data_IF_503074111174
#
_entry.id   IF_503074111174
#
_cell.length_a   1.000
_cell.length_b   1.000
_cell.length_c   1.000
_cell.angle_alpha   90.00
_cell.angle_beta   90.00
_cell.angle_gamma   90.00
#
_symmetry.space_group_name_H-M   'P 1'
#
loop_
_entity.id
_entity.type
_entity.pdbx_description
1 polymer ?
#
# COMPACT_ATOMS: atom_id res chain seq x y z
N UNK A 1 -11.93 25.28 17.24
CA UNK A 1 -11.45 24.68 15.65
C UNK A 1 -12.91 23.05 15.57
N UNK A 2 -13.33 23.05 14.85
CA UNK A 2 -13.86 21.71 14.11
C UNK A 2 -13.35 20.80 13.62
N UNK A 3 -13.89 20.03 14.01
CA UNK A 3 -13.18 18.67 13.69
C UNK A 3 -13.13 19.05 11.66
N UNK A 4 -13.54 19.25 10.71
CA UNK A 4 -13.22 19.23 9.59
C UNK A 4 -11.32 20.28 9.78
N UNK A 5 -11.53 21.09 10.46
CA UNK A 5 -10.40 22.44 10.67
C UNK A 5 -9.48 21.05 10.98
N UNK A 6 -9.54 20.69 11.73
CA UNK A 6 -8.66 19.44 12.61
C UNK A 6 -8.53 18.57 11.46
N UNK A 7 -9.15 17.87 10.88
CA UNK A 7 -8.32 17.02 10.16
C UNK A 7 -8.10 17.30 9.09
N UNK A 8 -7.75 18.74 8.17
CA UNK A 8 -7.00 19.76 7.44
C UNK A 8 -5.91 20.04 7.71
N UNK A 9 -5.47 20.13 8.91
CA UNK A 9 -4.55 20.65 9.88
C UNK A 9 -3.64 18.78 9.76
N UNK A 10 -4.24 18.34 10.25
CA UNK A 10 -3.60 17.22 10.07
C UNK A 10 -3.25 16.64 8.49
N UNK A 11 -3.62 16.74 7.42
CA UNK A 11 -3.28 16.59 6.61
C UNK A 11 -2.18 17.20 5.69
N UNK A 12 -2.43 18.60 6.28
CA UNK A 12 -1.07 19.42 6.49
C UNK A 12 0.41 18.90 7.06
N UNK A 13 0.11 18.34 8.19
CA UNK A 13 1.62 17.98 8.80
C UNK A 13 1.49 16.89 8.21
N UNK A 14 0.98 15.63 7.62
CA UNK A 14 1.08 14.36 7.19
C UNK A 14 1.89 15.16 5.83
N UNK A 15 1.58 16.09 5.18
CA UNK A 15 2.24 16.26 3.77
C UNK A 15 4.02 16.92 4.24
N UNK A 16 3.63 17.67 5.51
CA UNK A 16 4.93 18.19 5.99
C UNK A 16 6.19 16.66 6.45
N UNK A 17 5.40 15.62 6.90
CA UNK A 17 6.32 14.75 7.39
C UNK A 17 7.59 13.83 6.41
N UNK A 18 8.69 14.05 6.84
CA UNK A 18 9.47 13.04 5.89
C UNK A 18 9.30 11.87 5.53
N UNK A 19 8.19 11.53 5.86
CA UNK A 19 7.97 9.98 5.48
C UNK A 19 7.13 10.18 4.13
N UNK A 20 6.24 11.53 4.20
CA UNK A 20 5.44 11.61 3.02
C UNK A 20 6.53 12.14 2.04
N UNK A 21 7.64 13.03 2.36
CA UNK A 21 8.60 13.24 1.40
C UNK A 21 9.49 12.38 0.76
N UNK A 22 9.51 11.27 1.73
CA UNK A 22 10.47 10.25 0.70
C UNK A 22 9.30 9.33 -0.07
N UNK A 23 8.28 8.86 0.24
CA UNK A 23 7.15 8.20 -0.29
C UNK A 23 7.73 9.41 -1.90
N UNK A 24 6.78 10.04 -1.96
CA UNK A 24 6.68 10.86 -2.90
C UNK A 24 8.09 11.10 -3.81
N UNK A 25 9.12 11.16 -3.31
CA UNK A 25 10.31 11.50 -3.88
C UNK A 25 10.47 9.69 -4.68
N UNK A 26 10.54 9.16 -3.87
CA UNK A 26 10.16 7.49 -4.46
C UNK A 26 9.35 7.43 -5.78
N UNK A 27 8.37 7.57 -5.85
CA UNK A 27 7.28 7.21 -6.50
C UNK A 27 7.41 8.21 -8.18
N UNK A 28 8.24 10.08 -7.67
CA UNK A 28 8.23 10.36 -8.90
C UNK A 28 9.51 9.32 -9.65
N UNK A 29 10.56 9.28 -8.80
CA UNK A 29 11.83 8.87 -9.44
C UNK A 29 11.13 7.43 -10.28
N UNK A 30 9.97 7.03 -10.00
CA UNK A 30 9.90 5.27 -10.42
C UNK A 30 8.80 5.84 -11.54
N UNK A 31 8.07 6.87 -11.75
CA UNK A 31 7.44 7.94 -12.90
C UNK A 31 7.90 8.02 -13.88
N UNK A 32 9.15 8.53 -13.44
CA UNK A 32 10.20 9.17 -14.93
C UNK A 32 11.15 7.48 -15.07
N UNK A 33 11.30 6.46 -14.08
CA UNK A 33 11.95 5.80 -14.73
C UNK A 33 11.30 4.27 -16.19
N UNK A 34 11.63 5.35 -17.17
CA UNK A 34 10.66 4.28 -18.52
C UNK A 34 10.74 3.05 -18.74
N UNK A 35 12.51 2.57 -18.36
CA UNK A 35 12.51 0.96 -18.30
C UNK A 35 11.29 0.57 -17.16
N UNK A 36 11.36 0.69 -15.82
CA UNK A 36 10.61 0.84 -14.97
C UNK A 36 9.05 0.68 -15.25
N UNK A 37 8.33 1.51 -15.94
CA UNK A 37 7.25 1.50 -16.29
C UNK A 37 6.80 0.76 -17.32
N UNK A 38 7.35 0.39 -18.32
CA UNK A 38 7.61 -0.63 -18.87
C UNK A 38 6.96 -2.15 -18.68
N UNK A 39 8.32 -2.13 -17.87
CA UNK A 39 8.24 -3.53 -17.09
C UNK A 39 6.44 -4.06 -16.22
N UNK A 40 6.06 -2.72 -15.45
CA UNK A 40 5.10 -2.54 -14.69
C UNK A 40 3.60 -2.84 -15.75
N UNK A 41 4.20 -1.95 -16.95
CA UNK A 41 2.58 -2.05 -18.33
C UNK A 41 2.83 -3.41 -18.70
N UNK A 42 3.59 -4.48 -19.00
CA UNK A 42 4.30 -5.84 -18.79
C UNK A 42 2.96 -7.15 -17.86
N UNK A 43 3.73 -6.29 -16.98
CA UNK A 43 2.97 -6.97 -15.79
C UNK A 43 1.44 -6.55 -15.39
N UNK A 44 1.57 -5.51 -15.60
CA UNK A 44 -0.40 -5.97 -15.82
C UNK A 44 -0.94 -6.05 -16.46
N UNK A 45 -0.58 -6.27 -17.93
CA UNK A 45 -1.55 -7.14 -19.01
C UNK A 45 -1.25 -8.75 -18.95
N UNK A 46 -0.04 -8.89 -18.08
CA UNK A 46 -0.14 -10.32 -17.80
C UNK A 46 -1.20 -10.69 -16.81
N UNK A 47 -1.50 -9.90 -15.65
CA UNK A 47 -2.21 -9.77 -14.45
C UNK A 47 -3.78 -9.82 -15.30
N UNK A 48 -4.22 -9.17 -15.74
CA UNK A 48 -5.60 -9.29 -16.61
C UNK A 48 -5.41 -10.13 -17.61
N UNK A 49 -5.24 -10.66 -18.59
CA UNK A 49 -4.92 -11.83 -18.81
C UNK A 49 -5.01 -13.34 -18.49
N UNK A 50 -4.81 -13.31 -17.20
CA UNK A 50 -4.38 -14.40 -16.17
C UNK A 50 -5.77 -14.55 -15.38
N UNK A 51 -6.78 -13.11 -15.37
CA UNK A 51 -7.69 -13.02 -14.78
C UNK A 51 -8.87 -13.35 -15.72
N UNK A 52 -8.73 -12.99 -16.69
CA UNK A 52 -9.67 -13.40 -18.09
C UNK A 52 -9.67 -14.45 -17.79
N UNK A 53 -8.37 -15.47 -18.09
CA UNK A 53 -7.98 -16.82 -18.59
C UNK A 53 -8.87 -17.69 -17.25
N UNK A 54 -8.77 -17.15 -16.24
CA UNK A 54 -9.35 -17.91 -14.92
C UNK A 54 -11.23 -17.79 -14.95
N UNK A 55 -11.30 -16.73 -15.34
CA UNK A 55 -13.00 -16.19 -15.33
C UNK A 55 -13.48 -16.84 -16.40
N UNK A 56 -12.94 -17.44 -16.81
CA UNK A 56 -13.38 -18.64 -18.28
C UNK A 56 -14.30 -19.62 -17.68
N UNK A 57 -15.86 -19.90 -18.30
CA UNK A 57 -16.26 -21.26 -18.20
C UNK A 57 -15.34 -22.64 -18.32
N UNK A 58 -14.63 -22.92 -20.00
CA UNK A 58 -13.60 -23.61 -19.98
C UNK A 58 -12.25 -22.87 -19.83
N UNK A 59 -11.27 -23.11 -18.70
CA UNK A 59 -10.60 -22.87 -18.79
C UNK A 59 -8.88 -23.33 -19.07
N UNK A 60 -8.23 -23.00 -19.75
CA UNK A 60 -7.37 -23.47 -20.28
C UNK A 60 -6.12 -23.68 -19.13
N UNK A 61 -6.13 -24.99 -18.74
CA UNK A 61 -4.61 -24.89 -17.82
C UNK A 61 -3.26 -24.62 -18.33
N UNK A 62 -3.12 -25.21 -19.13
CA UNK A 62 -1.41 -24.95 -19.74
C UNK A 62 -1.49 -23.42 -19.91
N UNK A 63 -2.58 -22.39 -20.62
CA UNK A 63 -2.71 -21.18 -20.68
C UNK A 63 -2.25 -20.59 -19.29
N UNK A 64 -3.07 -21.45 -18.54
CA UNK A 64 -3.17 -20.33 -17.18
C UNK A 64 -2.13 -20.46 -16.18
N UNK A 65 -1.04 -21.72 -16.21
CA UNK A 65 0.33 -21.74 -16.17
C UNK A 65 1.61 -21.23 -16.36
N UNK A 66 1.21 -20.76 -18.04
CA UNK A 66 2.44 -20.12 -18.90
C UNK A 66 2.17 -18.28 -18.44
N UNK A 67 0.49 -17.98 -18.31
CA UNK A 67 0.20 -16.71 -17.59
C UNK A 67 0.96 -16.40 -15.98
N UNK A 68 0.56 -17.57 -14.89
CA UNK A 68 1.27 -17.32 -14.09
C UNK A 68 2.56 -17.70 -13.57
N UNK A 69 3.17 -18.00 -14.43
CA UNK A 69 4.96 -18.04 -14.65
C UNK A 69 5.16 -16.96 -14.77
N UNK A 70 4.49 -16.32 -16.29
CA UNK A 70 4.78 -14.75 -17.01
C UNK A 70 4.54 -13.48 -15.71
N UNK A 71 3.74 -13.90 -14.96
CA UNK A 71 3.22 -13.07 -13.37
C UNK A 71 3.87 -12.83 -13.03
N UNK A 72 4.81 -14.08 -12.26
CA UNK A 72 5.59 -14.20 -11.01
C UNK A 72 6.92 -13.90 -11.57
N UNK A 73 7.82 -14.51 -12.89
CA UNK A 73 8.67 -13.92 -13.32
C UNK A 73 9.15 -12.55 -13.18
N UNK A 74 7.71 -11.87 -14.21
CA UNK A 74 7.83 -10.08 -14.09
C UNK A 74 7.67 -9.46 -12.88
N UNK A 75 7.37 -10.50 -11.97
CA UNK A 75 7.04 -9.71 -10.72
C UNK A 75 8.36 -9.45 -9.84
N UNK A 76 9.12 -10.74 -9.70
CA UNK A 76 10.29 -10.98 -9.48
C UNK A 76 11.37 -9.87 -9.85
N UNK A 77 11.04 -9.42 -10.98
CA UNK A 77 12.21 -8.45 -12.23
C UNK A 77 11.73 -7.34 -11.69
N UNK A 78 10.76 -6.55 -11.34
CA UNK A 78 10.21 -5.30 -10.73
C UNK A 78 10.89 -5.15 -9.30
N UNK A 79 11.10 -6.09 -8.33
CA UNK A 79 11.26 -6.46 -6.98
C UNK A 79 12.35 -6.14 -7.34
N UNK A 80 13.64 -6.90 -8.08
CA UNK A 80 14.82 -6.86 -7.99
C UNK A 80 15.08 -5.10 -8.61
N UNK A 81 14.36 -4.18 -8.89
CA UNK A 81 14.50 -3.05 -8.87
C UNK A 81 14.86 -1.91 -8.29
N UNK A 82 16.19 -1.46 -7.82
CA UNK A 82 15.99 -0.21 -6.64
C UNK A 82 15.43 0.24 -6.36
N UNK A 83 14.94 1.45 -7.19
CA UNK A 83 13.79 2.30 -6.97
C UNK A 83 12.77 1.74 -6.82
N UNK A 84 11.95 0.45 -7.12
CA UNK A 84 10.79 -0.02 -6.33
C UNK A 84 10.81 -0.60 -4.98
N UNK A 85 12.28 -1.22 -4.88
CA UNK A 85 12.68 -1.26 -3.77
C UNK A 85 12.21 -0.11 -2.32
N UNK A 86 13.02 1.10 -3.03
CA UNK A 86 13.07 2.13 -2.03
C UNK A 86 11.73 2.63 -2.29
N UNK A 87 10.58 2.15 -3.26
CA UNK A 87 9.19 3.15 -3.32
C UNK A 87 8.47 1.87 -2.42
N UNK A 88 8.65 0.64 -2.05
CA UNK A 88 7.99 -0.31 -1.39
C UNK A 88 8.39 -0.04 -0.08
N UNK A 89 9.82 0.84 0.98
CA UNK A 89 9.86 0.99 1.90
C UNK A 89 9.24 2.40 1.95
N UNK A 90 9.10 3.44 1.06
CA UNK A 90 8.67 4.31 1.70
C UNK A 90 7.40 4.38 1.92
N UNK A 91 6.88 3.24 0.70
CA UNK A 91 4.77 3.34 0.87
C UNK A 91 4.94 2.49 2.54
N UNK A 92 5.73 1.57 3.03
CA UNK A 92 5.33 1.03 4.43
C UNK A 92 5.66 1.63 5.45
N UNK A 93 6.38 2.90 5.56
CA UNK A 93 6.32 4.03 6.17
C UNK A 93 5.26 4.78 6.25
N UNK A 94 4.37 4.92 5.28
CA UNK A 94 3.16 5.51 4.97
C UNK A 94 1.90 4.96 5.37
N UNK A 95 1.98 4.01 5.30
CA UNK A 95 0.88 2.88 5.51
C UNK A 95 0.86 3.11 7.11
N UNK A 96 2.10 2.74 7.28
CA UNK A 96 2.26 2.37 8.91
C UNK A 96 2.03 3.78 9.78
N UNK A 97 2.07 5.13 9.21
CA UNK A 97 2.00 6.12 9.65
C UNK A 97 0.39 6.70 9.44
N UNK A 98 -0.23 6.38 8.17
CA UNK A 98 -1.89 6.19 8.16
C UNK A 98 -2.31 5.15 9.45
N UNK A 99 -1.88 3.90 9.57
CA UNK A 99 -2.43 3.18 10.37
C UNK A 99 -2.38 4.06 12.05
N UNK A 100 -0.96 4.44 12.49
CA UNK A 100 -1.09 5.09 13.43
C UNK A 100 -2.25 6.55 13.75
N UNK A 101 -2.50 6.95 13.00
CA UNK A 101 -3.60 7.91 12.52
C UNK A 101 -4.94 7.52 12.99
N UNK A 102 -5.83 6.58 12.21
CA UNK A 102 -6.74 5.58 12.21
C UNK A 102 -6.59 5.08 13.60
N UNK A 103 -5.72 4.09 14.29
CA UNK A 103 -5.81 3.97 15.61
C UNK A 103 -5.93 4.92 16.61
N UNK A 104 -4.98 5.99 16.58
CA UNK A 104 -5.26 7.08 17.69
C UNK A 104 -6.93 7.87 17.48
N UNK A 105 -7.44 7.55 16.11
CA UNK A 105 -8.83 7.98 16.39
C UNK A 105 -9.82 7.42 16.66
N UNK A 106 -9.30 5.84 16.40
CA UNK A 106 -10.29 4.96 17.17
C UNK A 106 -10.26 5.25 18.24
N UNK A 107 -9.77 5.30 19.20
CA UNK A 107 -8.93 4.91 20.21
C UNK A 107 -9.68 6.57 20.33
N UNK A 108 -9.81 7.53 20.19
CA UNK A 108 -11.06 8.84 20.76
C UNK A 108 -12.03 8.59 20.81
N UNK A 109 -12.69 7.94 19.53
CA UNK A 109 -14.23 7.15 19.38
C UNK A 109 -14.38 6.68 20.03
N UNK A 110 -13.41 5.60 21.16
CA UNK A 110 -13.84 4.89 22.44
C UNK A 110 -14.11 5.41 23.82
N UNK A 111 -13.38 6.76 23.70
CA UNK A 111 -13.39 7.65 25.08
C UNK A 111 -12.52 7.63 25.32
N UNK A 112 -10.76 7.09 24.99
CA UNK A 112 -9.00 7.53 24.99
C UNK A 112 -9.35 9.07 25.02
N UNK A 113 -8.09 9.24 26.26
CA UNK A 113 -7.72 10.76 26.42
C UNK A 113 -7.24 11.17 24.78
N UNK A 114 -7.03 11.94 24.21
CA UNK A 114 -6.71 12.16 23.16
C UNK A 114 -4.80 12.57 23.09
N UNK A 115 -4.71 12.88 24.43
CA UNK A 115 -3.46 13.45 24.98
C UNK A 115 -2.17 12.28 25.28
N UNK A 116 -3.37 11.52 25.75
CA UNK A 116 -2.26 10.16 26.58
C UNK A 116 -2.52 8.96 25.58
N UNK A 117 -3.27 8.55 25.20
CA UNK A 117 -3.54 7.45 24.20
C UNK A 117 -2.26 6.94 23.52
N UNK A 118 -1.89 5.29 23.71
CA UNK A 118 -0.89 5.47 22.07
C UNK A 118 -1.41 4.36 21.65
N UNK A 119 -0.90 4.05 20.22
CA UNK A 119 -1.29 3.38 19.34
C UNK A 119 -0.63 1.95 19.59
N UNK A 120 -1.14 1.28 19.57
CA UNK A 120 -0.14 -0.19 19.67
C UNK A 120 -0.10 -1.12 18.47
N UNK A 121 1.00 -0.81 17.65
CA UNK A 121 0.54 -1.75 16.59
C UNK A 121 1.48 -2.77 16.32
N UNK A 122 1.45 -3.52 17.77
CA UNK A 122 2.19 -4.71 17.93
C UNK A 122 1.79 -6.12 17.04
N UNK A 123 0.29 -6.08 17.01
CA UNK A 123 -0.72 -6.88 16.60
C UNK A 123 -1.19 -6.46 14.67
N UNK A 124 -1.12 -5.31 14.52
CA UNK A 124 -1.49 -4.92 13.19
C UNK A 124 -0.64 -5.57 12.43
N UNK A 125 -0.74 -7.02 11.45
CA UNK A 125 -0.29 -7.19 10.12
C UNK A 125 -0.55 -6.35 9.03
N UNK A 126 -0.82 -5.09 9.09
CA UNK A 126 -0.84 -4.06 7.84
C UNK A 126 -2.36 -4.46 6.70
N UNK A 127 -3.26 -5.47 7.22
CA UNK A 127 -4.54 -5.61 6.43
C UNK A 127 -6.01 -5.48 7.19
N UNK A 128 -5.73 -3.90 7.12
CA UNK A 128 -7.25 -3.09 8.09
C UNK A 128 -8.58 -3.95 8.04
N UNK A 129 -8.23 -4.87 6.53
CA UNK A 129 -9.90 -5.50 6.16
C UNK A 129 -9.80 -7.08 7.06
N UNK A 130 -8.97 -7.33 7.52
CA UNK A 130 -8.57 -8.42 8.80
C UNK A 130 -8.71 -8.52 10.44
N UNK A 131 -8.86 -6.57 10.71
CA UNK A 131 -9.21 -6.30 11.65
C UNK A 131 -10.67 -6.60 12.20
N UNK A 132 -11.07 -7.65 12.35
CA UNK A 132 -11.70 -7.97 13.06
C UNK A 132 -11.46 -6.91 14.74
N UNK A 133 -12.41 -5.76 14.63
CA UNK A 133 -11.57 -4.79 15.80
C UNK A 133 -11.38 -5.44 17.25
N UNK A 134 -9.80 -4.91 17.76
CA UNK A 134 -9.57 -5.02 18.99
C UNK A 134 -10.22 -4.94 20.20
N UNK A 135 -11.21 -6.04 20.19
CA UNK A 135 -11.49 -6.21 21.27
C UNK A 135 -10.77 -7.20 22.42
N UNK A 136 -10.40 -5.90 23.62
CA UNK A 136 -9.88 -5.80 25.06
C UNK A 136 -10.20 -7.37 24.65
#
# INVERSE_FOLDING_TARGET
MTVNEAVRALGTAIQADPRYQAYMQAKQANDANAALQEELGAFHLKRMALQQESGKESVDREKLMQLDTAVNTLYAEIMEDPGMQQFQQAKQQMDRLVQEVDTIITLCVNGEDPATCHPDLSHCTGDCSSCGGCQK
#
